data_IF_172278374877
#
_entry.id   IF_172278374877
#
_cell.length_a   1.000
_cell.length_b   1.000
_cell.length_c   1.000
_cell.angle_alpha   90.00
_cell.angle_beta   90.00
_cell.angle_gamma   90.00
#
_symmetry.space_group_name_H-M   'P 1'
#
loop_
_entity.id
_entity.type
_entity.pdbx_description
1 polymer ?
#
# COMPACT_ATOMS: atom_id res chain seq x y z
N UNK A 1 -20.95 -11.24 -2.71
CA UNK A 1 -19.53 -11.54 -2.09
C UNK A 1 -19.00 -11.67 -3.60
N UNK A 2 -17.53 -11.87 -3.47
CA UNK A 2 -17.08 -11.50 -4.72
C UNK A 2 -15.99 -12.87 -4.48
N UNK A 3 -15.59 -13.27 -5.17
CA UNK A 3 -14.74 -15.16 -5.09
C UNK A 3 -13.60 -14.52 -5.19
N UNK A 4 -12.39 -14.67 -5.02
CA UNK A 4 -11.02 -14.59 -5.92
C UNK A 4 -10.05 -16.07 -5.81
N UNK A 5 -10.26 -16.63 -6.76
CA UNK A 5 -9.49 -17.84 -6.76
C UNK A 5 -7.98 -17.59 -7.41
N UNK A 6 -7.29 -17.73 -6.60
CA UNK A 6 -5.30 -17.76 -6.64
C UNK A 6 -4.51 -19.18 -6.59
N UNK A 7 -3.68 -19.94 -6.88
CA UNK A 7 -2.78 -20.42 -6.89
C UNK A 7 -2.05 -20.33 -5.52
N UNK A 8 -1.94 -21.02 -4.40
CA UNK A 8 -0.60 -20.78 -3.45
C UNK A 8 0.26 -21.47 -3.22
N UNK A 9 1.22 -21.04 -2.64
CA UNK A 9 2.93 -22.01 -3.00
C UNK A 9 2.51 -22.99 -1.35
N UNK A 10 3.26 -23.94 -1.16
CA UNK A 10 3.42 -24.49 0.20
C UNK A 10 3.98 -23.43 1.00
N UNK A 11 4.40 -23.25 0.65
CA UNK A 11 4.96 -22.17 2.12
C UNK A 11 4.38 -21.05 2.77
N UNK A 12 3.32 -20.29 1.60
CA UNK A 12 2.07 -19.86 2.12
C UNK A 12 1.03 -20.28 2.85
N UNK A 13 0.67 -21.89 2.60
CA UNK A 13 -0.22 -22.42 2.61
C UNK A 13 0.30 -23.16 4.73
N UNK A 14 1.38 -22.61 4.48
CA UNK A 14 2.28 -23.58 6.16
C UNK A 14 1.99 -21.92 6.39
N UNK A 15 2.51 -20.97 6.07
CA UNK A 15 2.63 -19.30 7.45
C UNK A 15 0.53 -19.78 7.46
N UNK A 16 -0.36 -19.57 6.62
CA UNK A 16 -1.61 -19.50 7.12
C UNK A 16 -2.20 -20.44 8.19
N UNK A 17 -1.64 -22.03 7.94
CA UNK A 17 -1.55 -23.01 8.95
C UNK A 17 -1.28 -22.67 10.47
N UNK A 18 -0.10 -21.93 10.50
CA UNK A 18 0.84 -21.56 11.80
C UNK A 18 -0.44 -20.22 12.05
N UNK A 19 -0.78 -19.27 11.42
CA UNK A 19 -1.79 -18.06 12.05
C UNK A 19 -2.81 -18.60 12.46
N UNK A 20 -3.57 -20.12 11.60
CA UNK A 20 -4.72 -20.59 12.38
C UNK A 20 -4.86 -21.08 13.93
N UNK A 21 -2.79 -22.06 13.85
CA UNK A 21 -2.81 -23.16 15.16
C UNK A 21 -2.66 -21.62 16.29
N UNK A 22 -1.80 -20.55 16.42
CA UNK A 22 -1.66 -19.81 16.93
C UNK A 22 -2.75 -18.85 17.56
N UNK A 23 -4.03 -19.19 16.89
CA UNK A 23 -5.51 -18.44 17.58
C UNK A 23 -5.77 -17.26 16.47
N UNK A 24 -4.84 -16.55 15.87
CA UNK A 24 -4.96 -15.46 15.31
C UNK A 24 -6.40 -15.80 14.28
N UNK A 25 -6.65 -16.43 14.03
CA UNK A 25 -8.17 -17.00 13.01
C UNK A 25 -8.36 -17.82 12.70
N UNK A 26 -9.93 -18.22 12.41
CA UNK A 26 -10.87 -19.31 12.18
C UNK A 26 -10.31 -20.00 11.23
N UNK A 27 -10.26 -19.29 10.30
CA UNK A 27 -10.28 -20.23 9.03
C UNK A 27 -8.93 -19.21 7.60
N UNK A 28 -8.33 -20.36 7.20
CA UNK A 28 -7.63 -19.47 5.95
C UNK A 28 -8.20 -18.48 5.36
N UNK A 29 -9.33 -17.94 4.53
CA UNK A 29 -9.39 -16.63 4.30
C UNK A 29 -9.60 -15.74 5.50
N UNK A 30 -10.06 -15.93 6.94
CA UNK A 30 -9.96 -15.17 7.73
C UNK A 30 -8.39 -14.83 7.91
N UNK A 31 -7.75 -15.42 7.50
CA UNK A 31 -5.83 -14.75 7.37
C UNK A 31 -6.25 -13.83 6.39
N UNK A 32 -6.30 -14.32 5.22
CA UNK A 32 -6.09 -13.92 3.96
C UNK A 32 -6.70 -12.50 4.17
N UNK A 33 -7.59 -12.35 4.63
CA UNK A 33 -8.78 -10.89 4.67
C UNK A 33 -7.92 -10.04 5.33
N UNK A 34 -7.51 -10.18 6.74
CA UNK A 34 -6.45 -9.73 7.46
C UNK A 34 -5.21 -9.06 6.88
N UNK A 35 -4.68 -10.21 6.55
CA UNK A 35 -3.36 -9.53 5.42
C UNK A 35 -3.76 -8.22 4.42
N UNK A 36 -4.84 -8.61 3.61
CA UNK A 36 -5.15 -7.76 2.68
C UNK A 36 -5.25 -6.36 3.30
N UNK A 37 -5.94 -6.28 4.74
CA UNK A 37 -6.61 -5.30 5.51
C UNK A 37 -5.14 -4.36 6.13
N UNK A 38 -4.38 -5.35 6.67
CA UNK A 38 -2.87 -5.00 6.91
C UNK A 38 -2.08 -3.90 5.72
N UNK A 39 -2.36 -5.06 4.45
CA UNK A 39 -1.41 -4.45 3.35
C UNK A 39 -1.87 -3.05 3.06
N UNK A 40 -3.08 -2.64 3.03
CA UNK A 40 -3.65 -1.44 2.67
C UNK A 40 -3.05 -0.43 3.76
N UNK A 41 -3.44 -0.86 5.20
CA UNK A 41 -2.52 0.29 5.98
C UNK A 41 -1.06 0.64 5.80
N UNK A 42 -0.52 -0.61 5.69
CA UNK A 42 0.86 -0.51 5.35
C UNK A 42 1.18 0.52 4.17
N UNK A 43 0.41 0.40 2.85
CA UNK A 43 0.85 1.15 1.65
C UNK A 43 0.59 2.43 2.00
N UNK A 44 -0.81 3.15 3.00
CA UNK A 44 -1.77 4.26 3.10
C UNK A 44 -0.14 4.93 4.09
N UNK A 45 0.86 4.46 4.59
CA UNK A 45 1.66 4.58 5.23
C UNK A 45 2.78 5.25 4.87
N UNK A 46 3.10 4.33 4.02
CA UNK A 46 4.36 4.46 2.61
C UNK A 46 4.25 5.48 1.69
N UNK A 47 2.77 5.74 1.70
CA UNK A 47 2.34 6.52 0.61
C UNK A 47 2.38 8.04 1.60
N UNK A 48 2.64 8.47 2.59
CA UNK A 48 2.70 9.65 3.55
C UNK A 48 4.57 9.49 3.65
N UNK A 49 4.89 8.59 3.67
CA UNK A 49 6.37 8.96 3.84
C UNK A 49 6.82 9.09 2.43
N UNK A 50 6.38 8.45 1.44
CA UNK A 50 6.79 9.36 0.18
C UNK A 50 6.79 10.37 0.23
N UNK A 51 5.41 11.03 0.54
CA UNK A 51 5.40 12.50 0.08
C UNK A 51 6.46 13.25 1.36
N UNK A 52 6.46 12.84 1.98
CA UNK A 52 7.69 13.01 3.17
C UNK A 52 8.93 13.43 2.55
N UNK A 53 9.36 12.52 1.42
CA UNK A 53 10.65 12.29 1.41
C UNK A 53 10.62 13.16 0.22
N UNK A 54 9.78 13.82 -0.48
CA UNK A 54 9.73 14.56 -1.36
C UNK A 54 10.66 15.68 -1.58
N UNK A 55 11.03 16.85 -2.64
CA UNK A 55 11.98 18.33 -2.16
C UNK A 55 10.92 18.77 -2.17
N UNK A 56 10.86 19.68 -1.26
CA UNK A 56 9.93 20.88 -1.04
C UNK A 56 10.27 21.65 -2.31
N UNK A 57 9.68 22.01 -3.29
CA UNK A 57 9.65 23.20 -4.41
C UNK A 57 9.51 24.19 -4.01
N UNK A 58 11.08 25.23 -3.51
CA UNK A 58 10.77 26.53 -3.04
C UNK A 58 10.98 27.51 -4.73
N UNK A 59 10.21 27.70 -5.02
CA UNK A 59 10.22 29.49 -5.99
C UNK A 59 8.96 29.97 -5.67
N UNK A 60 9.40 31.51 -6.46
CA UNK A 60 8.42 32.69 -6.25
C UNK A 60 7.59 32.10 -7.81
N UNK A 61 6.57 31.95 -7.99
CA UNK A 61 5.36 31.86 -8.85
C UNK A 61 5.41 32.82 -9.40
N UNK A 62 5.45 34.03 -9.61
CA UNK A 62 5.45 35.13 -10.28
C UNK A 62 6.37 35.12 -11.53
N UNK A 63 7.74 34.90 -10.73
CA UNK A 63 8.58 34.49 -12.04
C UNK A 63 8.58 33.20 -12.63
N UNK A 64 7.86 32.11 -12.50
CA UNK A 64 7.61 31.28 -13.46
C UNK A 64 6.81 31.88 -14.19
N UNK A 65 5.76 32.42 -14.02
CA UNK A 65 4.60 32.87 -14.95
C UNK A 65 5.05 33.83 -15.68
N UNK A 66 6.27 34.48 -15.10
CA UNK A 66 6.73 35.80 -16.49
C UNK A 66 7.57 34.82 -17.41
N UNK A 67 8.08 33.83 -17.15
CA UNK A 67 8.72 33.54 -18.23
C UNK A 67 7.99 32.31 -18.94
N UNK A 68 6.66 31.77 -18.76
CA UNK A 68 5.74 31.38 -19.89
C UNK A 68 5.03 32.52 -20.43
N UNK A 69 4.71 33.91 -19.98
CA UNK A 69 4.38 34.76 -20.78
C UNK A 69 5.06 35.99 -21.59
N UNK A 70 6.55 35.10 -21.90
CA UNK A 70 7.25 35.65 -22.33
C UNK A 70 8.03 35.03 -24.09
N UNK A 71 7.19 33.58 -23.78
CA UNK A 71 7.11 32.50 -25.14
C UNK A 71 6.23 31.86 -25.56
N UNK A 72 4.82 32.61 -25.28
CA UNK A 72 3.68 32.75 -26.65
C UNK A 72 3.66 34.14 -27.00
#
# INVERSE_FOLDING_TARGET
MTTISVPVTEQMLEFINQQIKMGFADNKASVIRRAISRLREEEAIQEILRAEREPDLHGDLRELAKKFKNHG
#
